data_IF_388565507849
#
_entry.id   IF_388565507849
#
_cell.length_a   1.000
_cell.length_b   1.000
_cell.length_c   1.000
_cell.angle_alpha   90.00
_cell.angle_beta   90.00
_cell.angle_gamma   90.00
#
_symmetry.space_group_name_H-M   'P 1'
#
loop_
_entity.id
_entity.type
_entity.pdbx_description
1 polymer ?
#
# COMPACT_ATOMS: atom_id res chain seq x y z
N UNK A 1 -14.63 7.28 -6.64
CA UNK A 1 -14.47 5.80 -6.41
C UNK A 1 -12.71 5.11 -6.13
N UNK A 2 -12.48 4.57 -5.56
CA UNK A 2 -10.81 4.26 -5.49
C UNK A 2 -10.50 3.00 -5.89
N UNK A 3 -9.12 3.27 -6.71
CA UNK A 3 -8.09 1.62 -7.14
C UNK A 3 -7.38 1.79 -6.22
N UNK A 4 -6.95 0.71 -6.19
CA UNK A 4 -6.31 -0.34 -4.97
C UNK A 4 -5.26 -0.86 -5.87
N UNK A 5 -4.47 -1.25 -6.13
CA UNK A 5 -3.07 -1.59 -6.55
C UNK A 5 -1.93 -1.84 -5.59
N UNK A 6 -1.44 -3.53 -5.70
CA UNK A 6 -0.27 -4.21 -5.37
C UNK A 6 0.82 -4.79 -6.20
N UNK A 7 1.76 -4.58 -6.16
CA UNK A 7 2.03 -5.36 -7.54
C UNK A 7 1.55 -4.81 -8.72
N UNK A 8 2.03 -6.10 -9.62
CA UNK A 8 1.09 -5.67 -11.16
C UNK A 8 -0.85 -5.49 -11.32
N UNK A 9 -1.46 -5.92 -10.19
CA UNK A 9 -2.31 -6.63 -9.96
C UNK A 9 -3.11 -5.10 -9.52
N UNK A 10 -4.14 -4.76 -10.29
CA UNK A 10 -4.91 -3.42 -10.20
C UNK A 10 -6.42 -3.83 -9.98
N UNK A 11 -7.35 -3.27 -9.00
CA UNK A 11 -8.87 -3.81 -8.95
C UNK A 11 -9.22 -1.98 -8.45
N UNK A 12 -10.45 -2.28 -8.37
CA UNK A 12 -11.07 -0.98 -7.76
C UNK A 12 -12.59 -0.82 -7.62
N UNK A 13 -12.72 -0.18 -6.27
CA UNK A 13 -14.42 0.14 -5.44
C UNK A 13 -15.80 0.23 -6.95
N UNK A 14 -16.75 0.25 -6.35
CA UNK A 14 -17.65 0.89 -7.02
C UNK A 14 -17.77 2.03 -6.69
N UNK A 15 -18.42 2.96 -7.89
CA UNK A 15 -17.89 4.73 -7.82
C UNK A 15 -19.60 5.14 -7.47
N UNK A 16 -18.84 5.56 -6.07
CA UNK A 16 -20.56 6.41 -4.89
C UNK A 16 -20.44 7.46 -5.80
N UNK A 17 -21.82 7.13 -5.78
CA UNK A 17 -22.64 8.64 -6.73
C UNK A 17 -23.25 10.02 -5.74
N UNK A 18 -22.56 10.98 -5.93
CA UNK A 18 -23.57 12.23 -5.21
C UNK A 18 -22.81 12.01 -3.39
N UNK A 19 -21.64 11.50 -2.61
CA UNK A 19 -21.06 11.97 -1.61
C UNK A 19 -19.51 11.61 -1.50
N UNK A 20 -19.13 12.40 -0.58
CA UNK A 20 -17.65 13.23 -0.07
C UNK A 20 -16.98 11.98 1.17
N UNK A 21 -18.08 11.21 1.47
CA UNK A 21 -17.76 10.39 2.34
C UNK A 21 -17.88 9.41 1.61
N UNK A 22 -17.89 8.21 0.87
CA UNK A 22 -18.06 6.89 0.18
C UNK A 22 -17.62 5.98 1.03
N UNK A 23 -18.80 5.19 1.10
CA UNK A 23 -18.68 3.90 2.55
C UNK A 23 -19.38 2.63 1.47
N UNK A 24 -18.26 1.54 1.23
CA UNK A 24 -18.75 0.59 -0.05
C UNK A 24 -18.85 -0.58 1.28
N UNK A 25 -19.86 -1.35 0.58
CA UNK A 25 -20.26 -2.74 1.14
C UNK A 25 -18.76 -3.66 1.09
N UNK A 26 -18.05 -4.87 1.90
CA UNK A 26 -17.32 -5.51 2.25
C UNK A 26 -17.35 -6.33 0.72
N UNK A 27 -18.63 -6.72 -0.01
CA UNK A 27 -18.20 -7.53 -0.78
C UNK A 27 -17.65 -6.81 -2.34
N UNK A 28 -17.30 -5.44 -1.97
CA UNK A 28 -17.36 -4.29 -3.24
C UNK A 28 -15.93 -3.97 -3.00
N UNK A 29 -15.61 -3.92 -1.82
CA UNK A 29 -14.75 -2.84 -1.34
C UNK A 29 -13.68 -3.94 -0.38
N UNK A 30 -13.47 -5.43 -0.40
CA UNK A 30 -12.55 -6.07 -0.23
C UNK A 30 -11.94 -6.79 -1.67
N UNK A 31 -10.27 -6.80 -1.41
CA UNK A 31 -9.23 -7.25 -2.59
C UNK A 31 -8.71 -8.37 -2.05
N UNK A 32 -8.37 -9.30 -2.84
CA UNK A 32 -7.46 -10.50 -2.31
C UNK A 32 -6.40 -10.09 -3.27
N UNK A 33 -5.05 -10.45 -2.78
CA UNK A 33 -3.82 -10.06 -3.84
C UNK A 33 -3.19 -11.53 -3.42
N UNK A 34 -2.89 -12.10 -4.19
CA UNK A 34 -1.74 -13.36 -4.21
C UNK A 34 -0.22 -12.89 -3.65
N UNK A 35 0.13 -13.08 -2.65
CA UNK A 35 1.37 -12.42 -1.97
C UNK A 35 2.69 -13.67 -2.41
N UNK A 36 3.53 -13.71 -2.91
CA UNK A 36 5.13 -14.69 -3.26
C UNK A 36 5.60 -14.53 -2.71
N UNK A 37 6.24 -15.24 -1.86
CA UNK A 37 7.87 -14.95 -0.76
C UNK A 37 8.48 -14.46 -2.26
N UNK A 38 8.82 -14.98 -3.20
CA UNK A 38 9.52 -14.97 -4.47
C UNK A 38 9.54 -13.56 -4.80
N UNK A 39 8.57 -13.11 -4.90
CA UNK A 39 8.33 -11.40 -5.28
C UNK A 39 8.28 -10.11 -4.29
N UNK A 40 8.69 -11.17 -2.93
CA UNK A 40 8.85 -9.83 -1.44
C UNK A 40 10.05 -8.95 -2.11
N UNK A 41 10.99 -9.03 -3.24
CA UNK A 41 11.97 -7.73 -3.09
C UNK A 41 10.98 -7.01 -4.08
N UNK A 42 10.10 -7.02 -4.92
CA UNK A 42 9.22 -6.40 -5.80
C UNK A 42 7.57 -5.82 -4.99
N UNK A 43 7.36 -6.40 -4.19
CA UNK A 43 5.94 -5.76 -3.45
C UNK A 43 6.02 -4.14 -2.96
N UNK A 44 6.75 -3.95 -2.86
CA UNK A 44 6.96 -2.24 -2.58
C UNK A 44 5.67 -1.52 -1.46
N UNK A 45 4.55 -1.50 -1.73
CA UNK A 45 3.03 -0.81 -1.19
C UNK A 45 1.96 -1.66 -1.88
N UNK A 46 1.47 -1.33 -0.84
CA UNK A 46 -0.42 -0.88 -1.26
C UNK A 46 -0.75 0.07 -1.74
N UNK A 47 -1.28 0.59 -2.32
CA UNK A 47 -1.30 1.71 -3.09
C UNK A 47 -2.73 1.81 -3.25
N UNK A 48 -3.48 2.84 -2.99
CA UNK A 48 -4.42 3.13 -2.90
C UNK A 48 -4.86 5.09 -4.08
N UNK A 49 -5.70 5.03 -5.00
CA UNK A 49 -5.73 6.12 -5.81
C UNK A 49 -6.90 6.19 -5.70
N UNK A 50 -7.22 7.53 -5.44
CA UNK A 50 -9.15 7.97 -4.94
C UNK A 50 -8.91 9.19 -6.52
N UNK A 51 -10.19 8.75 -6.79
CA UNK A 51 -10.61 9.72 -8.21
C UNK A 51 -12.27 9.79 -8.07
N UNK A 52 -12.42 11.19 -8.48
CA UNK A 52 -14.10 11.91 -8.84
C UNK A 52 -14.03 11.39 -10.48
N UNK A 53 -15.46 10.90 -10.58
CA UNK A 53 -15.87 10.23 -11.69
C UNK A 53 -17.39 11.16 -11.97
N UNK A 54 -16.81 12.36 -13.43
CA UNK A 54 -17.57 13.13 -13.71
C UNK A 54 -18.21 12.08 -14.70
N UNK A 55 -19.55 12.52 -15.97
CA UNK A 55 -20.41 11.77 -16.73
C UNK A 55 -19.12 11.91 -17.62
N UNK A 56 -18.01 13.11 -17.97
CA UNK A 56 -17.10 13.03 -18.98
C UNK A 56 -15.55 12.77 -18.86
N UNK A 57 -15.20 13.03 -17.53
CA UNK A 57 -14.16 12.86 -16.88
C UNK A 57 -13.79 12.36 -15.53
N UNK A 58 -12.72 12.21 -15.18
CA UNK A 58 -12.10 11.64 -13.81
C UNK A 58 -11.07 12.85 -12.99
N UNK A 59 -11.74 13.19 -12.30
CA UNK A 59 -10.41 14.03 -10.99
C UNK A 59 -10.07 12.80 -10.24
N UNK A 60 -8.78 13.19 -10.56
CA UNK A 60 -7.58 13.41 -9.22
C UNK A 60 -7.97 13.73 -8.12
N UNK A 61 -8.18 12.74 -7.03
CA UNK A 61 -8.30 13.43 -5.85
C UNK A 61 -7.01 13.54 -4.54
N UNK A 62 -6.05 12.36 -5.06
CA UNK A 62 -5.29 12.08 -3.68
C UNK A 62 -4.63 10.33 -3.96
N UNK A 63 -3.51 10.49 -3.48
CA UNK A 63 -3.20 8.91 -3.35
C UNK A 63 -2.72 8.80 -1.61
N UNK A 64 -2.86 7.53 -1.84
CA UNK A 64 -1.95 6.78 -0.17
C UNK A 64 -0.63 5.94 -1.01
N UNK A 65 -0.02 5.49 -0.15
CA UNK A 65 1.10 4.77 -0.97
C UNK A 65 1.37 3.27 1.18
N UNK A 66 1.23 2.58 0.91
CA UNK A 66 1.63 1.83 2.68
C UNK A 66 2.80 0.87 2.01
N UNK A 67 3.83 1.47 2.26
CA UNK A 67 4.96 0.62 2.63
C UNK A 67 4.83 -0.79 2.83
N UNK A 68 5.51 -2.15 2.79
CA UNK A 68 5.50 -3.25 3.06
C UNK A 68 5.96 -2.97 4.65
N UNK A 69 6.60 -2.20 4.66
CA UNK A 69 7.45 -1.63 6.58
C UNK A 69 6.05 -1.18 7.55
N UNK A 70 5.06 -0.72 6.62
CA UNK A 70 4.21 -0.26 7.33
C UNK A 70 2.36 -0.74 7.68
N UNK A 71 2.81 -2.02 6.92
CA UNK A 71 1.61 -2.94 7.11
C UNK A 71 0.71 -3.06 8.26
N UNK A 72 1.79 -3.47 9.46
CA UNK A 72 1.42 -3.87 10.50
C UNK A 72 2.07 -3.24 11.65
N UNK A 73 2.84 -2.49 11.26
CA UNK A 73 3.39 -1.40 12.32
C UNK A 73 2.43 -0.03 12.25
N UNK A 74 2.30 1.09 13.04
CA UNK A 74 2.37 2.14 12.70
C UNK A 74 3.34 3.10 13.21
N UNK A 75 3.72 4.23 12.32
CA UNK A 75 4.31 5.42 13.24
C UNK A 75 4.59 5.57 14.60
N UNK A 76 4.29 5.16 15.20
CA UNK A 76 4.28 4.91 17.00
C UNK A 76 4.99 3.83 16.83
N UNK A 77 5.07 2.88 16.29
CA UNK A 77 5.84 1.72 16.46
C UNK A 77 4.62 0.95 17.06
N UNK A 78 3.37 0.58 17.17
CA UNK A 78 2.44 0.13 17.68
C UNK A 78 2.32 -1.42 17.15
N UNK A 79 2.22 -2.70 16.78
CA UNK A 79 2.17 -3.55 15.99
C UNK A 79 -0.52 -3.42 15.66
N UNK A 80 -0.33 -4.02 14.90
CA UNK A 80 -1.46 -4.69 14.26
C UNK A 80 -1.66 -6.38 14.37
N UNK A 81 -2.21 -6.70 14.03
CA UNK A 81 -3.23 -7.78 14.16
C UNK A 81 -2.79 -8.30 12.73
N UNK A 82 -2.07 -9.54 12.28
CA UNK A 82 -1.48 -9.86 10.94
C UNK A 82 -2.67 -10.48 9.84
N UNK A 83 -3.38 -11.36 10.72
CA UNK A 83 -4.53 -11.92 10.27
C UNK A 83 -5.38 -10.78 9.82
N UNK A 84 -6.45 -11.30 8.44
CA UNK A 84 -7.42 -10.15 8.16
C UNK A 84 -8.90 -10.49 9.24
N UNK A 85 -9.17 -11.64 9.37
CA UNK A 85 -10.24 -11.88 10.38
C UNK A 85 -9.95 -12.18 11.68
N UNK A 86 -8.59 -11.56 11.80
CA UNK A 86 -8.42 -11.75 14.07
C UNK A 86 -9.01 -10.42 14.50
N UNK A 87 -9.72 -10.93 15.71
CA UNK A 87 -10.81 -9.99 16.13
C UNK A 87 -9.76 -8.74 16.39
N UNK A 88 -8.87 -8.21 16.54
CA UNK A 88 -8.25 -7.32 17.16
C UNK A 88 -7.89 -6.34 15.75
N UNK A 89 -7.86 -7.18 14.45
CA UNK A 89 -7.60 -6.58 13.59
C UNK A 89 -8.48 -5.40 13.11
N UNK A 90 -8.55 -4.26 13.06
CA UNK A 90 -9.59 -2.75 13.21
C UNK A 90 -8.78 -2.35 11.82
N UNK A 91 -9.71 -1.39 11.54
CA UNK A 91 -9.24 -0.37 10.17
C UNK A 91 -8.77 0.63 10.93
N UNK A 92 -7.56 1.32 10.12
CA UNK A 92 -6.86 1.97 10.69
C UNK A 92 -6.95 3.25 9.41
N UNK A 93 -6.85 5.02 9.44
CA UNK A 93 -7.16 5.70 8.96
C UNK A 93 -5.61 6.01 8.48
N UNK A 94 -5.43 6.43 6.77
CA UNK A 94 -4.63 7.08 6.45
C UNK A 94 -5.08 8.49 5.29
N UNK A 95 -3.98 9.74 5.76
CA UNK A 95 -4.32 10.91 5.23
C UNK A 95 -3.84 10.72 3.54
N UNK A 96 -4.91 11.17 2.98
CA UNK A 96 -4.50 11.57 1.57
C UNK A 96 -3.49 12.53 1.21
N UNK A 97 -2.50 12.09 0.74
CA UNK A 97 -1.12 13.38 -0.35
C UNK A 97 -1.76 13.26 -1.74
N UNK A 98 -0.99 14.26 -1.95
CA UNK A 98 -0.94 14.36 -3.46
C UNK A 98 0.30 14.82 -4.54
N UNK A 99 0.88 14.14 -5.19
CA UNK A 99 1.98 13.72 -6.13
C UNK A 99 1.45 15.19 -7.10
N UNK A 100 0.72 15.62 -7.26
CA UNK A 100 -0.08 16.35 -8.42
C UNK A 100 -0.10 17.96 -7.72
N UNK A 101 0.72 19.24 -8.83
CA UNK A 101 1.38 20.30 -7.95
C UNK A 101 0.17 20.87 -7.70
N UNK A 102 -1.35 21.16 -8.83
CA UNK A 102 -2.24 21.58 -8.70
C UNK A 102 -3.41 21.26 -8.20
N UNK A 103 -3.05 20.20 -7.37
CA UNK A 103 -4.15 19.23 -6.37
C UNK A 103 -4.11 19.07 -5.16
N UNK A 104 -4.68 19.90 -4.33
CA UNK A 104 -4.25 20.24 -2.55
C UNK A 104 -5.64 18.87 -2.23
N UNK A 105 -4.79 17.90 -1.92
CA UNK A 105 -5.38 16.63 -1.35
C UNK A 105 -5.73 16.85 0.06
N UNK A 106 -6.71 16.86 -0.22
CA UNK A 106 -7.89 16.80 1.35
C UNK A 106 -8.50 15.46 1.25
N UNK A 107 -8.80 15.12 2.73
CA UNK A 107 -9.22 13.85 3.21
C UNK A 107 -8.12 12.85 3.80
N UNK A 108 -9.44 11.59 4.04
CA UNK A 108 -8.46 10.03 4.40
C UNK A 108 -9.29 8.89 3.86
N UNK A 109 -8.45 8.06 3.93
CA UNK A 109 -8.98 6.76 3.66
C UNK A 109 -9.22 5.97 5.01
N UNK A 110 -10.27 5.56 5.36
CA UNK A 110 -10.22 3.81 6.63
C UNK A 110 -10.18 2.53 5.68
N UNK A 111 -9.01 1.85 5.95
CA UNK A 111 -8.81 0.59 5.42
C UNK A 111 -8.40 -0.29 6.23
N UNK A 112 -8.64 -1.68 5.94
CA UNK A 112 -8.30 -2.58 6.83
C UNK A 112 -7.57 -3.80 6.18
N UNK A 113 -6.19 -4.19 7.00
CA UNK A 113 -5.22 -4.62 5.55
C UNK A 113 -5.06 -6.94 6.87
N UNK A 114 -4.60 -7.13 6.38
CA UNK A 114 -4.31 -8.55 6.79
C UNK A 114 -4.16 -9.62 5.70
N UNK A 115 -3.45 -10.55 6.32
CA UNK A 115 -3.36 -11.76 5.25
C UNK A 115 -4.77 -12.73 5.97
N UNK A 116 -4.93 -13.22 4.88
CA UNK A 116 -5.52 -14.62 4.56
C UNK A 116 -5.00 -16.01 4.14
N UNK A 117 -5.90 -17.04 5.10
CA UNK A 117 -5.69 -18.56 4.21
C UNK A 117 -5.80 -18.49 3.09
N UNK A 118 -4.99 -18.80 2.40
CA UNK A 118 -5.59 -19.15 0.97
C UNK A 118 -5.44 -20.66 0.86
N UNK A 119 -6.81 -21.00 0.06
CA UNK A 119 -7.57 -22.19 0.30
C UNK A 119 -6.41 -23.09 -0.79
N UNK A 120 -6.15 -24.45 -0.13
CA UNK A 120 -5.27 -25.18 -0.73
C UNK A 120 -3.65 -24.64 -0.84
N UNK A 121 -2.98 -23.79 0.05
CA UNK A 121 -1.91 -23.47 0.37
C UNK A 121 -1.32 -24.13 1.66
N UNK A 122 -0.67 -25.19 1.68
CA UNK A 122 -0.38 -25.58 3.03
C UNK A 122 0.69 -24.42 3.56
N UNK A 123 -0.29 -23.41 3.93
CA UNK A 123 0.64 -22.61 5.19
C UNK A 123 1.63 -22.99 5.83
N UNK A 124 2.67 -22.75 6.24
CA UNK A 124 3.90 -23.66 6.67
C UNK A 124 4.53 -22.73 7.79
N UNK A 125 3.77 -21.88 7.27
CA UNK A 125 4.18 -20.14 8.33
C UNK A 125 3.49 -19.70 8.77
N UNK A 126 3.42 -19.57 9.96
CA UNK A 126 2.64 -18.20 10.88
C UNK A 126 2.82 -17.02 10.32
N UNK A 127 1.49 -16.20 10.00
CA UNK A 127 1.22 -14.73 9.63
C UNK A 127 2.63 -13.99 10.00
N UNK A 128 3.26 -13.57 11.17
CA UNK A 128 4.17 -12.96 11.69
C UNK A 128 5.71 -13.64 10.57
N UNK A 129 5.59 -14.36 10.98
CA UNK A 129 6.85 -15.53 10.21
C UNK A 129 6.79 -14.93 8.43
N UNK A 130 5.70 -15.16 7.99
CA UNK A 130 5.64 -14.62 6.67
C UNK A 130 5.44 -13.07 6.73
N UNK A 131 5.29 -12.41 7.66
CA UNK A 131 5.50 -10.54 7.18
C UNK A 131 7.09 -10.51 7.41
N UNK A 132 7.83 -10.77 8.79
CA UNK A 132 8.79 -11.08 8.64
C UNK A 132 10.13 -11.27 8.04
N UNK A 133 9.44 -12.42 6.90
CA UNK A 133 10.19 -12.77 5.61
C UNK A 133 10.06 -11.98 3.93
N UNK A 134 9.14 -11.33 4.33
CA UNK A 134 8.40 -10.66 3.48
C UNK A 134 9.66 -9.20 3.56
N UNK A 135 9.06 -8.41 4.38
CA UNK A 135 10.53 -7.62 4.97
C UNK A 135 11.57 -7.98 4.96
N UNK A 136 12.05 -9.21 5.18
CA UNK A 136 13.66 -9.20 5.38
C UNK A 136 13.90 -9.28 4.40
N UNK A 137 13.25 -9.74 2.80
CA UNK A 137 13.24 -10.08 1.38
C UNK A 137 13.12 -8.79 0.44
N UNK A 138 12.23 -7.76 1.16
CA UNK A 138 12.26 -6.59 0.45
C UNK A 138 13.18 -6.02 0.29
N UNK A 139 14.17 -5.66 1.76
CA UNK A 139 15.37 -4.87 1.57
C UNK A 139 16.30 -5.10 0.68
N UNK A 140 17.01 -4.37 -0.17
CA UNK A 140 18.06 -5.04 -1.03
C UNK A 140 19.00 -4.93 0.04
N UNK A 141 19.54 -6.01 -0.29
CA UNK A 141 21.00 -6.69 0.06
C UNK A 141 22.12 -5.46 0.41
N UNK A 142 22.33 -4.71 1.20
CA UNK A 142 23.26 -3.63 1.41
C UNK A 142 25.00 -4.07 0.59
N UNK A 143 24.50 -5.18 0.02
CA UNK A 143 25.80 -5.71 -0.21
C UNK A 143 26.28 -4.97 -1.82
N UNK A 144 25.60 -4.13 -2.03
CA UNK A 144 26.32 -2.86 -2.94
C UNK A 144 27.46 -1.93 -2.40
N UNK A 145 28.43 -2.38 -2.67
CA UNK A 145 30.00 -1.57 -2.81
C UNK A 145 29.69 0.30 -2.99
N UNK A 146 30.10 0.85 -2.04
CA UNK A 146 29.47 2.40 -2.44
C UNK A 146 30.68 2.53 -3.68
N UNK A 147 30.41 3.54 -4.57
CA UNK A 147 30.78 3.98 -5.51
C UNK A 147 31.57 4.53 -4.68
N UNK A 148 33.03 4.41 -5.52
CA UNK A 148 34.44 5.63 -4.65
C UNK A 148 34.15 5.38 -5.77
N UNK A 149 34.06 7.22 -6.28
CA UNK A 149 34.05 8.02 -7.01
C UNK A 149 35.67 8.77 -6.81
N UNK A 150 36.69 8.02 -6.55
CA UNK A 150 37.79 8.70 -7.12
C UNK A 150 37.78 9.94 -8.17
N UNK A 151 38.20 11.19 -7.84
CA UNK A 151 38.64 12.62 -8.28
C UNK A 151 37.51 13.46 -8.80
N UNK A 152 37.34 14.91 -8.02
CA UNK A 152 37.64 15.72 -8.05
C UNK A 152 36.89 16.30 -9.60
N UNK A 153 35.50 16.78 -9.93
CA UNK A 153 34.99 17.66 -10.51
C UNK A 153 34.29 19.05 -10.19
N UNK A 154 34.55 20.32 -10.41
CA UNK A 154 34.27 21.88 -9.93
C UNK A 154 32.98 22.00 -10.20
N UNK A 155 31.86 23.02 -9.39
CA UNK A 155 30.80 23.25 -10.07
C UNK A 155 31.27 24.50 -9.84
N UNK A 156 31.37 25.33 -11.12
CA UNK A 156 31.14 26.49 -11.62
C UNK A 156 29.24 27.28 -12.05
N UNK A 157 28.98 28.05 -11.00
CA UNK A 157 27.20 28.56 -11.15
C UNK A 157 27.73 30.05 -12.31
N UNK A 158 26.70 30.18 -13.22
CA UNK A 158 26.81 31.54 -13.66
C UNK A 158 25.12 31.60 -13.12
#
# INVERSE_FOLDING_TARGET
FVVVSVLNKKDQTPVAKKTVNPVWAAKDATFDFPIYLSLADRLGAVELVVWDKDMLSKDYLGEVAIPLEDWFVDKEGREREFGFDQLGNQPFSVNLVSTRANTPSAGSIQIKLGFAPTPNAQNLMEFDEIYGELVKRSRPSLVSAPPVSISSCHIMYF
#
